data_IF_789856560112
#
_entry.id   IF_789856560112
#
_cell.length_a   1.000
_cell.length_b   1.000
_cell.length_c   1.000
_cell.angle_alpha   90.00
_cell.angle_beta   90.00
_cell.angle_gamma   90.00
#
_symmetry.space_group_name_H-M   'P 1'
#
loop_
_entity.id
_entity.type
_entity.pdbx_description
1 polymer ?
#
# COMPACT_ATOMS: atom_id res chain seq x y z
N UNK A 1 10.41 19.32 -11.84
CA UNK A 1 11.11 19.48 -13.04
C UNK A 1 11.39 21.16 -13.67
N UNK A 2 10.84 22.09 -12.85
CA UNK A 2 10.77 23.52 -13.47
C UNK A 2 12.45 23.84 -13.63
N UNK A 3 13.04 23.91 -13.05
CA UNK A 3 14.54 24.56 -12.49
C UNK A 3 15.41 24.00 -13.50
N UNK A 4 15.34 22.79 -13.95
CA UNK A 4 16.74 22.26 -14.81
C UNK A 4 16.49 22.93 -16.13
N UNK A 5 15.48 23.33 -16.55
CA UNK A 5 15.29 24.09 -18.11
C UNK A 5 15.89 25.78 -17.83
N UNK A 6 15.91 26.30 -16.82
CA UNK A 6 16.66 27.51 -15.99
C UNK A 6 17.96 27.97 -16.88
N UNK A 7 17.73 29.39 -17.39
CA UNK A 7 19.49 29.76 -17.45
C UNK A 7 20.42 30.20 -16.19
N UNK A 8 21.59 30.47 -16.50
CA UNK A 8 22.27 30.48 -15.57
C UNK A 8 22.41 31.57 -14.45
N UNK A 9 21.53 32.73 -14.92
CA UNK A 9 21.39 33.72 -14.12
C UNK A 9 20.00 33.52 -13.66
N UNK A 10 19.46 32.76 -14.26
CA UNK A 10 18.02 32.54 -13.54
C UNK A 10 17.95 31.89 -11.90
N UNK A 11 19.30 30.51 -12.43
CA UNK A 11 19.59 30.03 -11.10
C UNK A 11 20.15 30.27 -10.13
N UNK A 12 20.75 31.61 -10.35
CA UNK A 12 21.51 32.27 -9.43
C UNK A 12 20.94 32.74 -8.13
N UNK A 13 19.34 33.11 -8.65
CA UNK A 13 18.61 33.29 -7.83
C UNK A 13 18.36 32.17 -6.30
N UNK A 14 18.34 31.27 -6.90
CA UNK A 14 17.75 30.02 -6.19
C UNK A 14 18.92 29.00 -5.45
N UNK A 15 20.11 29.08 -6.07
CA UNK A 15 20.91 28.63 -6.00
C UNK A 15 22.95 29.12 -6.08
N UNK A 16 23.06 28.35 -5.16
CA UNK A 16 24.84 29.08 -4.73
C UNK A 16 25.78 28.77 -6.05
N UNK A 17 25.23 27.91 -6.67
CA UNK A 17 26.42 27.42 -7.82
C UNK A 17 25.66 26.93 -8.78
N UNK A 18 25.38 27.80 -9.96
CA UNK A 18 24.14 27.22 -10.93
C UNK A 18 24.89 26.39 -12.01
N UNK A 19 26.43 26.56 -12.35
CA UNK A 19 27.06 26.28 -13.02
C UNK A 19 27.54 24.33 -12.76
N UNK A 20 27.56 24.37 -10.86
CA UNK A 20 27.92 23.14 -10.74
C UNK A 20 26.34 22.39 -10.45
N UNK A 21 25.14 22.89 -10.48
CA UNK A 21 23.66 22.53 -10.40
C UNK A 21 23.87 21.90 -12.34
N UNK A 22 24.08 23.05 -13.23
CA UNK A 22 23.74 22.17 -14.34
C UNK A 22 24.59 21.14 -14.63
N UNK A 23 25.79 20.91 -14.26
CA UNK A 23 26.87 20.09 -14.51
C UNK A 23 26.44 18.50 -13.79
N UNK A 24 25.69 18.95 -12.81
CA UNK A 24 25.21 17.69 -12.36
C UNK A 24 23.95 17.02 -12.39
N UNK A 25 22.98 18.04 -13.15
CA UNK A 25 21.82 17.78 -14.09
C UNK A 25 22.01 17.20 -15.15
N UNK A 26 22.71 17.44 -16.10
CA UNK A 26 22.70 17.28 -17.46
C UNK A 26 24.17 15.74 -17.08
N UNK A 27 24.77 15.25 -16.62
CA UNK A 27 24.80 14.10 -16.21
C UNK A 27 23.87 12.84 -16.08
N UNK A 28 22.81 13.62 -14.93
CA UNK A 28 21.83 12.64 -14.48
C UNK A 28 20.38 13.02 -15.08
N UNK A 29 20.26 14.05 -15.76
CA UNK A 29 19.17 13.78 -16.56
C UNK A 29 18.28 12.76 -16.34
N UNK A 30 18.30 12.01 -17.36
CA UNK A 30 17.55 10.57 -17.72
C UNK A 30 17.25 10.13 -15.93
N UNK A 31 18.34 10.06 -15.63
CA UNK A 31 17.94 9.36 -13.77
C UNK A 31 16.85 10.16 -13.20
N UNK A 32 16.70 11.76 -13.49
CA UNK A 32 16.35 12.16 -12.46
C UNK A 32 14.71 12.17 -12.87
N UNK A 33 14.86 12.17 -14.49
CA UNK A 33 13.21 12.23 -15.00
C UNK A 33 12.62 11.47 -14.33
N UNK A 34 13.56 10.08 -14.69
CA UNK A 34 12.69 8.66 -13.79
C UNK A 34 12.08 8.73 -12.07
N UNK A 35 12.84 9.67 -11.45
CA UNK A 35 13.08 10.00 -9.89
C UNK A 35 11.43 9.59 -9.74
N UNK A 36 11.34 9.16 -8.72
CA UNK A 36 9.86 9.06 -8.34
C UNK A 36 9.69 9.06 -6.90
N UNK A 37 8.78 9.01 -6.48
CA UNK A 37 8.37 8.62 -4.50
C UNK A 37 7.70 6.81 -4.63
N UNK A 38 7.49 6.71 -5.90
CA UNK A 38 6.85 4.89 -6.19
C UNK A 38 7.83 4.11 -5.04
N UNK A 39 9.33 4.02 -5.25
CA UNK A 39 9.88 2.73 -4.40
C UNK A 39 9.67 3.47 -3.26
N UNK A 40 8.83 4.71 -2.27
CA UNK A 40 8.87 4.62 -1.19
C UNK A 40 7.81 5.15 -0.84
N UNK A 41 6.49 4.72 -1.46
CA UNK A 41 5.20 3.98 -1.39
C UNK A 41 4.79 2.91 -0.78
N UNK A 42 3.91 2.81 -0.09
CA UNK A 42 3.53 1.60 0.79
C UNK A 42 2.01 1.18 0.57
N UNK A 43 1.84 -0.11 -0.23
CA UNK A 43 0.72 0.03 -0.90
C UNK A 43 -0.66 0.50 0.27
N UNK A 44 -2.03 0.57 -0.57
CA UNK A 44 -2.92 0.44 0.70
C UNK A 44 -3.91 -0.69 0.25
N UNK A 45 -4.82 -1.50 0.30
CA UNK A 45 -4.27 -1.92 1.39
C UNK A 45 -2.76 -2.63 2.01
N UNK A 46 -2.37 -2.41 3.31
CA UNK A 46 -0.79 -3.01 3.35
C UNK A 46 -0.58 -4.47 2.93
N UNK A 47 0.42 -4.67 2.58
CA UNK A 47 0.71 -6.19 2.71
C UNK A 47 0.75 -6.59 4.31
N UNK A 48 0.90 -8.08 3.62
CA UNK A 48 1.07 -9.02 5.34
C UNK A 48 2.60 -8.52 5.89
N UNK A 49 2.25 -8.44 7.48
CA UNK A 49 3.50 -8.10 8.37
C UNK A 49 4.71 -8.44 8.01
N UNK A 50 4.95 -9.72 7.51
CA UNK A 50 6.02 -10.88 7.56
C UNK A 50 6.99 -10.08 6.04
N UNK A 51 6.41 -9.44 5.45
CA UNK A 51 6.23 -8.76 3.79
C UNK A 51 6.82 -7.03 4.53
N UNK A 52 5.90 -6.53 4.93
CA UNK A 52 6.16 -5.17 5.70
C UNK A 52 7.34 -4.98 6.14
N UNK A 53 7.54 -5.74 7.01
CA UNK A 53 8.62 -5.53 8.35
C UNK A 53 10.20 -5.51 7.55
N UNK A 54 10.34 -6.36 6.42
CA UNK A 54 11.71 -6.72 5.79
C UNK A 54 11.83 -5.25 4.95
N UNK A 55 10.77 -4.46 4.13
CA UNK A 55 10.40 -3.60 3.46
C UNK A 55 10.83 -2.18 4.25
N UNK A 56 9.67 -2.18 5.27
CA UNK A 56 9.92 -0.79 6.68
C UNK A 56 11.57 -0.91 7.06
N UNK A 57 12.48 -2.07 7.14
CA UNK A 57 13.67 -1.79 7.58
C UNK A 57 14.54 -1.31 6.73
N UNK A 58 14.14 -1.71 5.39
CA UNK A 58 14.81 -0.89 4.13
C UNK A 58 14.57 0.64 3.70
N UNK A 59 13.28 1.11 4.13
CA UNK A 59 13.00 2.65 4.20
C UNK A 59 13.30 2.83 5.06
N UNK A 60 13.73 2.72 6.30
CA UNK A 60 14.03 3.44 7.49
C UNK A 60 15.47 3.69 7.36
N UNK A 61 16.26 2.70 6.78
CA UNK A 61 17.59 3.44 6.68
C UNK A 61 17.88 3.94 5.07
N UNK A 62 17.24 3.99 4.09
CA UNK A 62 17.01 4.94 3.08
C UNK A 62 16.75 6.27 3.27
N UNK A 63 15.66 6.49 4.47
CA UNK A 63 14.89 7.92 4.64
C UNK A 63 15.58 8.25 5.77
N UNK A 64 16.43 7.98 6.38
CA UNK A 64 17.31 8.27 7.33
C UNK A 64 18.64 9.25 7.26
N UNK A 65 18.42 8.99 5.66
CA UNK A 65 19.49 9.82 4.96
C UNK A 65 19.09 11.14 4.48
N UNK A 66 18.47 11.11 4.37
CA UNK A 66 17.69 12.90 3.76
C UNK A 66 16.65 13.26 4.35
N UNK A 67 15.51 12.58 5.19
CA UNK A 67 14.38 13.12 5.17
C UNK A 67 14.65 13.47 6.68
N UNK A 68 13.88 14.17 6.92
CA UNK A 68 13.89 15.12 8.72
C UNK A 68 13.27 14.10 9.88
N UNK A 69 13.47 14.43 11.07
CA UNK A 69 13.34 13.02 12.04
C UNK A 69 12.15 12.68 12.13
N UNK A 70 10.91 13.81 12.31
CA UNK A 70 10.09 13.70 12.37
C UNK A 70 9.24 12.77 11.05
N UNK A 71 9.40 12.81 9.96
CA UNK A 71 9.14 11.66 9.17
C UNK A 71 9.82 10.63 9.41
N UNK A 72 10.93 9.98 9.70
CA UNK A 72 11.58 8.84 10.56
C UNK A 72 10.99 7.91 11.25
N UNK A 73 11.13 9.24 12.28
CA UNK A 73 9.75 8.79 13.69
C UNK A 73 8.26 8.15 13.43
N UNK A 74 8.12 8.82 12.38
CA UNK A 74 6.25 8.33 11.84
C UNK A 74 6.56 7.03 11.08
N UNK A 75 7.57 6.82 10.56
CA UNK A 75 7.79 5.70 9.63
C UNK A 75 8.19 4.39 10.70
N UNK A 76 9.02 4.73 11.93
CA UNK A 76 9.61 3.75 12.81
C UNK A 76 8.12 2.79 13.85
N UNK A 77 7.03 4.71 14.24
CA UNK A 77 6.03 4.10 14.50
C UNK A 77 5.30 3.31 13.93
N UNK A 78 5.57 3.10 12.51
CA UNK A 78 4.43 2.24 11.67
C UNK A 78 5.68 0.78 11.30
N UNK A 79 7.03 0.76 11.66
CA UNK A 79 7.41 -0.39 11.94
C UNK A 79 7.71 -1.05 13.37
N UNK A 80 7.33 -0.39 14.08
CA UNK A 80 6.86 -0.73 16.09
C UNK A 80 5.22 -1.60 15.77
N UNK A 81 4.33 -0.92 14.95
CA UNK A 81 3.11 -1.53 14.50
C UNK A 81 3.67 -2.82 14.03
N UNK A 82 4.25 -3.01 13.07
CA UNK A 82 3.99 -3.85 12.21
C UNK A 82 4.93 -5.21 13.03
N UNK A 83 5.61 -4.93 13.60
CA UNK A 83 6.24 -5.87 14.58
C UNK A 83 5.61 -6.44 15.23
N UNK A 84 4.42 -5.85 15.96
CA UNK A 84 3.38 -6.78 16.22
C UNK A 84 2.41 -7.43 15.30
N UNK A 85 3.06 -8.64 14.86
CA UNK A 85 2.31 -9.33 13.76
C UNK A 85 0.38 -9.68 13.81
N UNK A 86 0.55 -9.87 15.02
CA UNK A 86 -1.10 -10.46 15.43
C UNK A 86 -1.58 -9.46 15.79
N UNK A 87 -1.51 -8.19 16.39
CA UNK A 87 -2.09 -6.93 16.59
C UNK A 87 -2.31 -6.22 14.79
N UNK A 88 -1.08 -5.98 13.86
CA UNK A 88 -0.97 -5.86 12.91
C UNK A 88 -2.18 -6.42 11.67
N UNK A 89 -1.88 -8.06 12.00
CA UNK A 89 -3.13 -8.87 10.66
C UNK A 89 -4.24 -8.12 11.24
N UNK A 90 -4.52 -8.10 12.48
CA UNK A 90 -5.91 -7.91 13.11
C UNK A 90 -6.02 -6.50 12.09
N UNK A 91 -5.17 -5.31 12.26
CA UNK A 91 -5.33 -4.22 11.83
C UNK A 91 -6.16 -3.99 10.56
N UNK A 92 -4.93 -5.34 9.53
CA UNK A 92 -4.96 -5.20 8.00
C UNK A 92 -6.39 -6.01 7.42
N UNK A 93 -6.66 -6.51 8.57
CA UNK A 93 -7.93 -7.35 8.17
C UNK A 93 -9.05 -6.34 7.44
N UNK A 94 -8.88 -5.32 9.05
CA UNK A 94 -10.25 -4.16 9.02
C UNK A 94 -9.64 -3.38 8.02
N UNK A 95 -8.38 -3.28 7.41
CA UNK A 95 -8.62 -2.04 6.80
C UNK A 95 -8.60 -2.50 5.08
N UNK A 96 -7.65 -4.29 4.75
CA UNK A 96 -9.17 -4.96 3.73
C UNK A 96 -10.70 -4.89 3.78
N UNK A 97 -11.24 -4.93 4.76
CA UNK A 97 -12.56 -5.17 4.64
C UNK A 97 -13.35 -3.51 4.62
N UNK A 98 -12.48 -2.51 4.92
CA UNK A 98 -12.94 -1.66 4.70
C UNK A 98 -12.39 -0.60 3.00
N UNK A 99 -12.02 -1.44 2.40
CA UNK A 99 -11.09 -1.05 1.54
C UNK A 99 -12.13 -1.58 0.04
N UNK A 100 -12.22 -2.98 0.75
CA UNK A 100 -13.40 -3.79 -0.40
C UNK A 100 -14.75 -4.23 -0.17
N UNK A 101 -15.25 -3.56 1.08
CA UNK A 101 -16.83 -4.15 1.59
C UNK A 101 -17.29 -2.65 0.85
N UNK A 102 -18.35 -2.31 0.53
CA UNK A 102 -19.40 -1.56 0.79
C UNK A 102 -19.80 -1.43 1.67
N UNK A 103 -20.79 -0.87 2.08
CA UNK A 103 -21.90 -0.04 3.48
C UNK A 103 -22.59 -1.07 3.52
N UNK A 104 -23.33 -1.44 2.62
CA UNK A 104 -24.21 -2.48 2.49
C UNK A 104 -23.89 -3.96 3.05
N UNK A 105 -22.44 -4.48 2.25
CA UNK A 105 -22.06 -5.86 2.84
C UNK A 105 -21.53 -5.97 3.72
N UNK A 106 -20.86 -4.46 4.74
CA UNK A 106 -20.62 -4.30 5.65
C UNK A 106 -21.31 -4.47 6.82
N UNK A 107 -22.97 -3.77 6.66
CA UNK A 107 -24.25 -4.34 7.40
C UNK A 107 -24.72 -5.41 7.42
N UNK A 108 -24.56 -6.10 5.92
CA UNK A 108 -24.86 -7.59 6.03
C UNK A 108 -23.98 -8.28 7.12
N UNK A 109 -22.41 -8.41 6.84
CA UNK A 109 -21.49 -9.02 7.63
C UNK A 109 -21.95 -8.61 9.20
N UNK A 110 -22.67 -7.24 9.35
CA UNK A 110 -22.49 -6.87 10.97
C UNK A 110 -23.72 -7.46 11.79
N UNK A 111 -24.52 -7.61 10.59
CA UNK A 111 -26.19 -8.31 10.92
C UNK A 111 -26.07 -9.70 11.30
N UNK A 112 -24.76 -10.40 10.76
CA UNK A 112 -25.33 -12.04 10.38
C UNK A 112 -25.61 -12.66 9.06
N UNK A 113 -26.35 -11.67 8.76
CA UNK A 113 -26.40 -11.89 7.18
C UNK A 113 -26.44 -12.84 6.37
N UNK A 114 -25.42 -12.64 6.05
CA UNK A 114 -24.02 -13.29 5.47
C UNK A 114 -24.04 -14.78 5.43
N UNK A 115 -23.95 -14.73 7.17
CA UNK A 115 -23.63 -16.45 7.63
C UNK A 115 -25.08 -17.19 7.08
N UNK A 116 -26.75 -16.72 6.83
CA UNK A 116 -27.64 -16.78 7.13
C UNK A 116 -27.85 -17.21 5.61
N UNK A 117 -27.24 -16.24 4.90
CA UNK A 117 -26.95 -16.51 3.16
C UNK A 117 -26.37 -17.90 2.54
N UNK A 118 -25.49 -17.79 3.29
CA UNK A 118 -24.56 -18.99 3.33
C UNK A 118 -25.20 -20.15 3.38
N UNK A 119 -25.64 -20.27 4.68
CA UNK A 119 -26.18 -21.45 5.08
C UNK A 119 -26.92 -21.90 4.19
N UNK A 120 -28.14 -21.30 3.85
CA UNK A 120 -29.01 -21.36 2.62
C UNK A 120 -28.64 -21.83 1.88
N UNK A 121 -27.60 -21.17 0.88
CA UNK A 121 -27.04 -21.75 -0.20
C UNK A 121 -26.56 -23.11 -0.10
N UNK A 122 -25.65 -23.46 1.04
CA UNK A 122 -25.24 -24.68 1.12
C UNK A 122 -26.62 -25.98 1.45
N UNK A 123 -27.29 -25.41 1.78
CA UNK A 123 -28.42 -26.10 2.17
C UNK A 123 -29.28 -26.65 0.65
N UNK A 124 -29.76 -25.25 -0.01
CA UNK A 124 -29.86 -25.78 -1.61
C UNK A 124 -29.04 -26.38 -2.10
N UNK A 125 -27.67 -26.56 -1.90
CA UNK A 125 -26.76 -26.87 -2.96
C UNK A 125 -26.87 -28.46 -2.89
N UNK A 126 -26.98 -28.92 -1.59
CA UNK A 126 -27.08 -30.27 -0.87
C UNK A 126 -29.09 -31.10 -1.47
N UNK A 127 -29.89 -30.61 -1.52
CA UNK A 127 -30.88 -30.50 -1.96
C UNK A 127 -30.86 -30.74 -2.96
N UNK A 128 -30.06 -30.09 -3.77
CA UNK A 128 -30.13 -30.08 -5.77
C UNK A 128 -29.15 -31.44 -6.18
N UNK A 129 -27.99 -31.72 -5.05
CA UNK A 129 -27.24 -32.67 -5.48
C UNK A 129 -28.13 -34.23 -5.27
N UNK A 130 -28.38 -33.87 -4.13
CA UNK A 130 -29.42 -35.31 -3.65
C UNK A 130 -30.45 -35.34 -4.60
N UNK A 131 -31.35 -34.50 -5.42
CA UNK A 131 -32.18 -34.71 -6.27
C UNK A 131 -31.49 -34.94 -8.06
N UNK A 132 -30.45 -35.00 -8.18
CA UNK A 132 -29.59 -35.16 -9.10
C UNK A 132 -29.03 -37.17 -9.19
N UNK A 133 -28.85 -36.66 -7.91
CA UNK A 133 -28.56 -38.47 -7.58
C UNK A 133 -29.58 -39.37 -7.17
N UNK A 134 -30.85 -38.52 -6.98
CA UNK A 134 -32.50 -39.81 -6.86
C UNK A 134 -32.71 -40.15 -8.44
N UNK A 135 -32.31 -39.02 -8.96
CA UNK A 135 -32.67 -38.78 -10.66
C UNK A 135 -31.85 -39.05 -11.66
N UNK A 136 -30.84 -39.89 -11.57
CA UNK A 136 -29.69 -40.15 -13.11
C UNK A 136 -30.68 -40.14 -14.31
N UNK A 137 -30.22 -39.00 -15.35
CA UNK A 137 -30.36 -38.75 -16.32
C UNK A 137 -29.79 -40.34 -17.36
N UNK A 138 -31.49 -40.57 -18.04
CA UNK A 138 -31.62 -41.55 -18.39
C UNK A 138 -30.88 -41.88 -20.27
#
# INVERSE_FOLDING_TARGET
MTYAGYSNSKLDHYVADPTALKRAVATNETYLKRLDAGPLQLSWPPRPAAELAWRLDELVSVVARFAPEDVVAALRDVQSTVRDEAEFERLRTVAEAKAELTPTEREKLASGAVADELETLRRQKTDLEDALESHPER
#
